data_IF_843303119128
#
_entry.id   IF_843303119128
#
_cell.length_a   1.000
_cell.length_b   1.000
_cell.length_c   1.000
_cell.angle_alpha   90.00
_cell.angle_beta   90.00
_cell.angle_gamma   90.00
#
_symmetry.space_group_name_H-M   'P 1'
#
loop_
_entity.id
_entity.type
_entity.pdbx_description
1 polymer ?
#
# COMPACT_ATOMS: atom_id res chain seq x y z
N UNK A 1 -30.51 -1.84 -30.75
CA UNK A 1 -28.96 -1.28 -29.91
C UNK A 1 -28.53 -2.23 -28.98
N UNK A 2 -27.30 -2.62 -29.15
CA UNK A 2 -26.73 -3.75 -28.29
C UNK A 2 -26.20 -2.65 -26.89
N UNK A 3 -27.02 -3.30 -25.61
CA UNK A 3 -26.42 -2.06 -24.74
C UNK A 3 -25.30 -3.00 -24.19
N UNK A 4 -24.14 -1.39 -24.56
CA UNK A 4 -22.94 -1.50 -24.19
C UNK A 4 -23.04 -2.51 -22.40
N UNK A 5 -22.54 -3.42 -22.02
CA UNK A 5 -22.66 -4.21 -20.94
C UNK A 5 -21.32 -3.73 -20.06
N UNK A 6 -20.61 -2.71 -19.73
CA UNK A 6 -20.08 -1.67 -18.76
C UNK A 6 -19.24 -2.57 -18.20
N UNK A 7 -17.94 -3.28 -18.08
CA UNK A 7 -17.44 -3.72 -16.88
C UNK A 7 -17.12 -2.86 -15.38
N UNK A 8 -17.40 -1.54 -15.42
CA UNK A 8 -17.24 -0.69 -14.52
C UNK A 8 -17.14 0.30 -15.04
N UNK A 9 -16.87 1.78 -14.22
CA UNK A 9 -17.21 3.12 -14.49
C UNK A 9 -15.94 3.68 -13.96
N UNK A 10 -15.23 5.19 -14.82
CA UNK A 10 -14.30 5.60 -14.26
C UNK A 10 -14.63 6.64 -14.19
N UNK A 11 -14.76 7.69 -12.87
CA UNK A 11 -15.41 9.02 -12.78
C UNK A 11 -14.64 10.08 -12.70
N UNK A 12 -14.22 10.73 -13.43
CA UNK A 12 -13.33 12.12 -13.27
C UNK A 12 -14.34 13.12 -12.90
N UNK A 13 -14.09 13.71 -11.83
CA UNK A 13 -14.83 15.17 -10.90
C UNK A 13 -13.45 16.43 -11.65
N UNK A 14 -14.02 17.54 -11.69
CA UNK A 14 -13.67 18.72 -11.93
C UNK A 14 -14.46 19.56 -11.08
N UNK A 15 -13.86 20.28 -10.74
CA UNK A 15 -14.70 22.27 -10.27
C UNK A 15 -16.02 22.08 -10.47
N UNK A 16 -15.96 22.24 -12.54
CA UNK A 16 -16.96 22.48 -13.09
C UNK A 16 -18.33 21.60 -12.91
N UNK A 17 -17.86 20.55 -12.64
CA UNK A 17 -19.18 19.51 -12.41
C UNK A 17 -20.27 19.82 -11.12
N UNK A 18 -19.29 20.34 -9.80
CA UNK A 18 -19.76 20.72 -9.09
C UNK A 18 -20.79 22.08 -9.38
N UNK A 19 -20.29 23.53 -10.06
CA UNK A 19 -20.45 24.47 -10.25
C UNK A 19 -20.14 24.67 -11.73
N UNK A 20 -20.89 24.82 -13.42
CA UNK A 20 -20.21 25.22 -14.36
C UNK A 20 -19.58 26.46 -14.04
N UNK A 21 -19.72 27.72 -13.01
CA UNK A 21 -19.05 28.49 -13.09
C UNK A 21 -17.87 28.45 -12.02
N UNK A 22 -17.38 27.39 -11.64
CA UNK A 22 -15.71 26.84 -11.33
C UNK A 22 -14.90 26.36 -12.21
N UNK A 23 -15.52 26.18 -13.63
CA UNK A 23 -14.70 25.94 -14.77
C UNK A 23 -14.22 27.06 -15.57
N UNK A 24 -13.38 26.98 -16.77
CA UNK A 24 -12.90 27.95 -17.18
C UNK A 24 -13.68 28.35 -18.50
N UNK A 25 -14.47 27.53 -18.63
CA UNK A 25 -15.41 27.80 -20.30
C UNK A 25 -16.50 28.77 -19.82
N UNK A 26 -17.39 28.63 -18.64
CA UNK A 26 -18.72 29.38 -18.40
C UNK A 26 -18.38 30.63 -17.91
N UNK A 27 -18.84 31.40 -18.68
CA UNK A 27 -19.24 33.01 -18.37
C UNK A 27 -19.92 33.46 -17.42
N UNK A 28 -20.20 32.59 -16.58
CA UNK A 28 -21.15 33.11 -14.99
C UNK A 28 -20.17 34.02 -14.14
N UNK A 29 -21.26 34.93 -13.35
CA UNK A 29 -20.51 36.25 -12.49
C UNK A 29 -19.83 35.04 -11.07
N UNK A 30 -18.62 35.65 -10.64
CA UNK A 30 -17.94 35.40 -9.34
C UNK A 30 -17.88 36.73 -8.15
N UNK A 31 -18.98 37.50 -8.58
CA UNK A 31 -18.97 38.10 -7.40
C UNK A 31 -19.11 37.92 -6.41
N UNK A 32 -18.98 38.57 -5.14
CA UNK A 32 -19.14 37.95 -3.82
C UNK A 32 -20.15 37.31 -3.48
N UNK A 33 -21.56 37.99 -4.00
CA UNK A 33 -22.83 37.65 -3.70
C UNK A 33 -23.27 36.19 -4.10
N UNK A 34 -22.82 35.72 -4.96
CA UNK A 34 -22.94 34.30 -5.59
C UNK A 34 -22.07 33.18 -4.71
N UNK A 35 -21.29 33.01 -4.02
CA UNK A 35 -20.60 32.61 -3.27
C UNK A 35 -21.09 31.38 -2.98
N UNK A 36 -22.43 31.86 -1.77
CA UNK A 36 -23.24 30.71 -1.26
C UNK A 36 -24.38 30.12 -2.04
N UNK A 37 -24.52 30.91 -3.25
CA UNK A 37 -25.20 30.03 -4.38
C UNK A 37 -24.22 28.98 -4.91
N UNK A 38 -23.40 29.11 -5.31
CA UNK A 38 -21.72 28.21 -5.68
C UNK A 38 -21.76 27.03 -4.48
N UNK A 39 -21.80 27.82 -3.68
CA UNK A 39 -21.65 26.62 -2.31
C UNK A 39 -23.06 25.39 -2.40
N UNK A 40 -23.90 26.06 -1.97
CA UNK A 40 -25.24 25.27 -2.35
C UNK A 40 -25.23 24.59 -3.46
N UNK A 41 -24.76 24.72 -4.82
CA UNK A 41 -24.98 23.62 -5.97
C UNK A 41 -24.06 22.75 -6.24
N UNK A 42 -22.90 23.00 -5.25
CA UNK A 42 -21.51 21.69 -5.12
C UNK A 42 -22.53 21.24 -3.83
N UNK A 43 -23.07 21.37 -2.67
CA UNK A 43 -23.34 20.80 -1.76
C UNK A 43 -24.21 19.44 -2.43
N UNK A 44 -25.36 20.26 -3.51
CA UNK A 44 -26.73 19.58 -4.30
C UNK A 44 -25.99 18.38 -5.06
N UNK A 45 -24.96 18.70 -5.57
CA UNK A 45 -24.16 17.96 -6.71
C UNK A 45 -23.65 16.67 -5.88
N UNK A 46 -22.75 17.02 -4.58
CA UNK A 46 -22.23 16.44 -4.23
C UNK A 46 -23.25 14.73 -3.71
N UNK A 47 -24.81 15.64 -3.22
CA UNK A 47 -25.74 15.14 -2.33
C UNK A 47 -26.46 14.05 -3.63
N UNK A 48 -26.88 14.46 -4.79
CA UNK A 48 -27.19 13.69 -5.77
C UNK A 48 -25.93 12.78 -6.17
N UNK A 49 -24.36 12.89 -6.07
CA UNK A 49 -23.46 11.85 -6.77
C UNK A 49 -23.73 10.61 -5.86
N UNK A 50 -23.24 11.28 -4.50
CA UNK A 50 -23.57 10.06 -3.25
C UNK A 50 -24.84 8.98 -3.40
N UNK A 51 -26.25 9.63 -3.93
CA UNK A 51 -27.29 8.64 -3.95
C UNK A 51 -27.27 8.00 -5.19
N UNK A 52 -26.96 8.58 -6.34
CA UNK A 52 -26.56 7.71 -7.59
C UNK A 52 -25.76 6.35 -7.43
N UNK A 53 -24.49 6.77 -6.52
CA UNK A 53 -23.24 5.91 -6.39
C UNK A 53 -24.33 4.63 -5.32
N UNK A 54 -24.74 4.94 -3.99
CA UNK A 54 -25.07 3.93 -3.38
C UNK A 54 -26.33 2.93 -4.32
N UNK A 55 -26.88 3.59 -5.12
CA UNK A 55 -28.04 2.48 -5.81
C UNK A 55 -27.22 2.05 -7.17
N UNK A 56 -25.99 2.28 -7.05
CA UNK A 56 -25.25 1.76 -8.18
C UNK A 56 -25.32 -0.14 -7.29
N UNK A 57 -25.26 -1.40 -8.51
CA UNK A 57 -24.67 -2.13 -8.01
C UNK A 57 -22.86 -2.77 -7.29
N UNK A 58 -23.33 -3.16 -6.04
CA UNK A 58 -22.18 -3.93 -5.30
C UNK A 58 -21.25 -4.41 -6.60
N UNK A 59 -21.23 -5.69 -7.32
CA UNK A 59 -20.47 -5.98 -8.57
C UNK A 59 -20.22 -5.26 -9.47
N UNK A 60 -20.38 -4.11 -9.82
CA UNK A 60 -20.32 -3.16 -10.45
C UNK A 60 -18.88 -1.93 -10.13
N UNK A 61 -17.62 -2.12 -10.49
CA UNK A 61 -16.55 -1.11 -9.61
C UNK A 61 -16.77 0.32 -10.24
N UNK A 62 -16.56 1.21 -9.60
CA UNK A 62 -16.34 2.61 -9.85
C UNK A 62 -15.55 3.39 -9.29
N UNK A 63 -14.22 3.49 -9.98
CA UNK A 63 -13.29 4.48 -10.17
C UNK A 63 -13.54 5.85 -9.93
N UNK A 64 -12.99 6.59 -8.83
CA UNK A 64 -13.42 8.32 -8.88
C UNK A 64 -12.33 8.89 -8.73
N UNK A 65 -12.06 9.59 -8.94
CA UNK A 65 -10.90 10.70 -8.84
C UNK A 65 -12.37 12.61 -8.17
N UNK A 66 -11.43 12.97 -7.48
CA UNK A 66 -11.46 13.82 -6.74
C UNK A 66 -11.27 15.25 -7.58
N UNK A 67 -11.80 16.55 -7.33
CA UNK A 67 -11.29 17.71 -8.73
C UNK A 67 -9.57 17.42 -8.35
N UNK A 68 -8.91 17.84 -9.52
CA UNK A 68 -7.60 17.57 -9.69
C UNK A 68 -6.95 18.88 -9.79
N UNK A 69 -7.58 19.61 -10.85
CA UNK A 69 -7.56 20.76 -11.47
C UNK A 69 -7.16 22.13 -10.17
N UNK A 70 -6.62 23.13 -10.16
CA UNK A 70 -6.69 24.51 -9.77
C UNK A 70 -8.01 25.24 -9.59
N UNK A 71 -8.41 25.24 -8.08
CA UNK A 71 -9.44 26.41 -8.26
C UNK A 71 -9.53 27.34 -9.25
N UNK A 72 -10.63 28.03 -10.30
CA UNK A 72 -10.09 29.06 -10.56
C UNK A 72 -10.24 30.33 -9.21
N UNK A 73 -9.85 31.42 -9.78
CA UNK A 73 -9.63 32.68 -9.03
C UNK A 73 -10.49 33.68 -8.79
N UNK A 74 -11.62 32.69 -7.81
CA UNK A 74 -13.34 33.14 -7.92
C UNK A 74 -13.87 33.86 -6.46
N UNK A 75 -12.31 34.35 -6.03
CA UNK A 75 -12.51 35.14 -4.60
C UNK A 75 -11.42 35.80 -4.86
N UNK A 76 -11.68 37.19 -4.34
CA UNK A 76 -10.43 38.22 -4.27
C UNK A 76 -9.58 38.36 -3.63
N UNK A 77 -9.05 36.84 -2.63
CA UNK A 77 -8.60 36.72 -1.16
C UNK A 77 -7.02 36.33 -2.16
N UNK A 78 -6.27 36.84 -1.86
CA UNK A 78 -4.69 36.20 -2.53
C UNK A 78 -4.41 34.66 -2.00
N UNK A 79 -3.81 34.01 -3.31
CA UNK A 79 -3.61 32.42 -3.01
C UNK A 79 -2.83 31.87 -2.15
N UNK A 80 -2.22 32.41 -1.33
CA UNK A 80 -1.58 32.46 0.03
C UNK A 80 -2.46 32.35 1.37
N UNK A 81 -3.82 32.95 0.88
CA UNK A 81 -4.57 33.03 2.26
C UNK A 81 -5.57 32.09 1.74
N UNK A 82 -5.87 31.29 2.75
CA UNK A 82 -7.24 30.29 2.88
C UNK A 82 -8.05 31.35 3.03
N UNK A 83 -9.45 30.64 2.61
CA UNK A 83 -10.81 31.54 2.65
C UNK A 83 -11.58 30.84 3.27
N UNK A 84 -13.09 31.07 3.47
CA UNK A 84 -13.97 30.35 4.22
C UNK A 84 -15.13 29.33 2.93
N UNK A 85 -14.85 30.44 1.52
CA UNK A 85 -15.58 29.53 0.50
C UNK A 85 -14.36 28.29 -0.08
N UNK A 86 -13.59 28.60 -0.30
CA UNK A 86 -12.54 27.55 -0.92
C UNK A 86 -12.41 26.08 0.24
N UNK A 87 -12.42 27.02 1.47
CA UNK A 87 -12.40 25.44 2.46
C UNK A 87 -13.87 24.60 2.79
N UNK A 88 -14.77 25.73 2.54
CA UNK A 88 -16.61 25.33 2.53
C UNK A 88 -16.48 24.22 1.61
N UNK A 89 -15.83 24.28 0.25
CA UNK A 89 -16.00 24.08 -0.71
C UNK A 89 -14.87 22.67 -0.76
N UNK A 90 -13.96 22.73 -0.47
CA UNK A 90 -13.18 21.19 -0.01
C UNK A 90 -13.54 20.54 0.89
N UNK A 91 -14.54 21.03 1.79
CA UNK A 91 -15.14 20.38 2.71
C UNK A 91 -16.52 19.58 2.58
N UNK A 92 -17.02 20.15 1.69
CA UNK A 92 -17.95 19.38 0.76
C UNK A 92 -17.42 18.44 0.54
N UNK A 93 -16.42 18.44 -0.30
CA UNK A 93 -16.18 17.69 -0.83
C UNK A 93 -15.30 16.43 -0.54
N UNK A 94 -14.63 16.93 0.27
CA UNK A 94 -14.11 15.75 1.37
C UNK A 94 -15.32 14.91 2.35
N UNK A 95 -16.02 15.97 2.42
CA UNK A 95 -17.37 15.22 3.04
C UNK A 95 -18.16 14.17 2.53
N UNK A 96 -18.17 14.21 1.31
CA UNK A 96 -18.63 13.47 -0.20
C UNK A 96 -18.07 12.19 -0.01
N UNK A 97 -16.71 12.37 -0.34
CA UNK A 97 -15.39 11.48 -0.73
C UNK A 97 -15.57 10.31 0.60
N UNK A 98 -15.32 10.78 2.14
CA UNK A 98 -16.06 10.01 3.18
C UNK A 98 -17.26 8.87 3.23
N UNK A 99 -17.90 9.89 2.65
CA UNK A 99 -19.44 9.29 2.70
C UNK A 99 -19.92 8.53 1.27
N UNK A 100 -18.58 8.22 0.39
CA UNK A 100 -19.00 6.79 -0.93
C UNK A 100 -17.57 6.47 -0.46
N UNK A 101 -16.70 6.36 0.16
CA UNK A 101 -15.53 5.54 0.63
C UNK A 101 -15.93 4.54 1.14
N UNK A 102 -16.89 4.47 1.80
CA UNK A 102 -17.84 3.27 2.45
C UNK A 102 -18.71 2.32 1.93
N UNK A 103 -18.49 2.87 0.34
CA UNK A 103 -19.40 1.78 -0.42
C UNK A 103 -18.19 0.76 -1.30
N UNK A 104 -18.57 -0.69 -1.00
CA UNK A 104 -17.89 -1.37 -1.33
C UNK A 104 -17.26 -1.91 -2.63
N UNK A 105 -17.90 -1.00 -3.67
CA UNK A 105 -17.77 -1.14 -4.65
C UNK A 105 -16.88 -0.09 -5.36
N UNK A 106 -17.15 1.00 -4.78
CA UNK A 106 -16.46 2.91 -5.08
C UNK A 106 -15.19 3.06 -4.73
N UNK A 107 -13.94 3.05 -5.19
CA UNK A 107 -12.33 3.10 -4.77
C UNK A 107 -12.22 4.71 -5.37
N UNK A 108 -11.71 5.23 -4.48
CA UNK A 108 -11.53 6.53 -4.64
C UNK A 108 -9.81 6.90 -4.70
N UNK A 109 -9.52 7.85 -5.65
CA UNK A 109 -8.14 8.07 -6.37
C UNK A 109 -7.76 8.53 -5.19
N UNK A 110 -5.95 8.21 -4.37
CA UNK A 110 -5.59 8.91 -3.36
C UNK A 110 -4.92 10.24 -4.16
N UNK A 111 -5.59 11.59 -3.62
CA UNK A 111 -4.74 12.73 -3.82
C UNK A 111 -2.86 13.25 -3.86
N UNK A 112 -2.86 12.58 -2.58
CA UNK A 112 -1.17 12.17 -2.48
C UNK A 112 -0.80 11.73 -3.27
N UNK A 113 -0.81 10.58 -3.65
CA UNK A 113 -0.74 9.61 -5.29
C UNK A 113 -0.38 10.44 -6.48
N UNK A 114 -1.88 11.02 -6.91
CA UNK A 114 -1.51 11.63 -7.73
C UNK A 114 -0.49 12.76 -7.72
N UNK A 115 -0.49 13.45 -6.58
CA UNK A 115 0.30 15.19 -6.44
C UNK A 115 1.55 14.74 -6.48
N UNK A 116 1.93 13.44 -6.22
CA UNK A 116 3.40 12.97 -6.32
C UNK A 116 3.97 12.47 -7.85
N UNK A 117 2.71 11.77 -8.47
CA UNK A 117 3.22 11.52 -10.17
C UNK A 117 2.61 12.36 -10.93
N UNK A 118 1.72 13.68 -10.23
CA UNK A 118 1.34 14.55 -11.23
C UNK A 118 1.14 15.78 -10.80
N UNK A 119 2.78 16.27 -10.50
CA UNK A 119 2.48 17.98 -9.78
C UNK A 119 1.09 18.45 -10.75
N UNK A 120 0.72 19.48 -9.17
CA UNK A 120 -0.20 20.00 -8.89
C UNK A 120 -0.52 21.37 -10.09
N UNK A 121 1.09 21.99 -10.01
CA UNK A 121 1.37 22.86 -11.30
C UNK A 121 1.71 23.00 -12.93
N UNK A 122 1.43 21.34 -12.88
CA UNK A 122 1.45 21.03 -14.34
C UNK A 122 -0.08 20.06 -14.86
N UNK A 123 -1.30 20.07 -13.99
CA UNK A 123 -2.21 19.31 -14.99
C UNK A 123 -2.81 20.67 -15.34
N UNK A 124 -2.89 21.81 -15.60
CA UNK A 124 -4.21 22.27 -16.07
C UNK A 124 -3.35 22.91 -17.72
N UNK A 125 -4.13 22.66 -18.88
CA UNK A 125 -3.93 23.29 -19.69
C UNK A 125 -4.98 24.22 -20.11
N UNK A 126 -5.10 25.50 -19.99
CA UNK A 126 -6.16 26.24 -20.62
C UNK A 126 -6.44 26.33 -22.09
N UNK A 127 -5.57 26.23 -22.67
CA UNK A 127 -5.40 26.52 -24.25
C UNK A 127 -6.11 25.16 -24.55
N UNK A 128 -5.78 24.30 -24.45
CA UNK A 128 -6.96 22.95 -24.38
C UNK A 128 -7.95 22.92 -23.85
N UNK A 129 -8.29 23.27 -22.81
CA UNK A 129 -9.81 23.85 -22.05
C UNK A 129 -10.96 24.41 -23.63
N UNK A 130 -10.15 25.83 -23.84
CA UNK A 130 -10.83 26.32 -24.70
C UNK A 130 -11.30 26.33 -25.67
N UNK A 131 -10.11 25.04 -26.33
CA UNK A 131 -10.31 24.66 -27.58
C UNK A 131 -11.24 23.42 -27.87
N UNK A 132 -11.55 22.81 -26.41
CA UNK A 132 -12.09 21.16 -26.82
C UNK A 132 -12.40 20.59 -25.70
N UNK A 133 -12.74 21.67 -24.44
CA UNK A 133 -13.08 21.16 -23.30
C UNK A 133 -12.21 19.73 -22.74
N UNK A 134 -10.84 19.58 -23.00
CA UNK A 134 -9.79 18.96 -22.80
C UNK A 134 -8.97 19.46 -21.51
N UNK A 135 -9.03 19.46 -20.32
CA UNK A 135 -8.66 20.87 -19.34
C UNK A 135 -7.08 20.11 -18.92
N UNK A 136 -6.24 18.89 -19.84
CA UNK A 136 -5.67 18.50 -18.94
C UNK A 136 -4.19 18.53 -20.17
N UNK A 137 -3.23 18.39 -19.30
CA UNK A 137 -1.81 18.16 -19.86
C UNK A 137 -1.69 16.77 -20.16
N UNK A 138 -1.27 17.00 -21.33
CA UNK A 138 -0.99 15.16 -21.71
C UNK A 138 -0.57 13.98 -20.30
N UNK A 139 0.18 14.66 -20.03
CA UNK A 139 1.41 13.58 -18.68
C UNK A 139 0.37 13.48 -17.52
N UNK A 140 -0.38 14.07 -17.03
CA UNK A 140 -1.35 14.30 -16.02
C UNK A 140 -2.93 13.63 -16.56
N UNK A 141 -2.97 13.76 -17.88
CA UNK A 141 -4.66 12.87 -18.32
C UNK A 141 -4.09 11.31 -18.41
N UNK A 142 -2.96 10.92 -18.71
CA UNK A 142 -1.96 9.64 -18.63
C UNK A 142 -1.73 9.29 -17.58
N UNK A 143 -1.28 9.91 -16.21
CA UNK A 143 -1.42 9.25 -14.98
C UNK A 143 -2.91 9.11 -14.11
N UNK A 144 -3.99 10.36 -14.81
CA UNK A 144 -5.20 9.86 -14.09
C UNK A 144 -5.43 8.70 -14.59
N UNK A 145 -5.40 8.50 -16.05
CA UNK A 145 -6.08 7.40 -16.78
C UNK A 145 -5.49 5.77 -16.22
N UNK A 146 -3.71 6.46 -15.75
CA UNK A 146 -3.03 4.57 -15.18
C UNK A 146 -3.80 4.57 -13.43
N UNK A 147 -4.01 5.66 -12.77
CA UNK A 147 -4.80 5.23 -11.81
C UNK A 147 -6.09 4.84 -11.68
N UNK A 148 -6.95 5.12 -12.63
CA UNK A 148 -7.97 4.62 -12.68
C UNK A 148 -8.52 3.32 -13.35
N UNK A 149 -7.24 2.91 -14.48
CA UNK A 149 -6.89 1.67 -14.73
C UNK A 149 -6.68 0.79 -13.71
N UNK A 150 -5.74 0.88 -12.79
CA UNK A 150 -5.21 -0.13 -11.39
C UNK A 150 -5.97 -0.17 -10.97
N UNK A 151 -7.32 0.89 -10.28
CA UNK A 151 -8.46 0.49 -9.34
C UNK A 151 -9.61 -0.18 -10.31
N UNK A 152 -9.44 -0.31 -11.29
CA UNK A 152 -11.03 -0.90 -11.83
C UNK A 152 -10.17 -2.32 -12.08
N UNK A 153 -8.89 -2.22 -12.57
CA UNK A 153 -8.17 -4.18 -12.84
C UNK A 153 -7.22 -4.20 -11.81
N UNK A 154 -7.37 -4.14 -10.47
CA UNK A 154 -6.13 -4.09 -9.56
C UNK A 154 -5.37 -5.98 -9.86
N UNK A 155 -3.92 -5.62 -9.68
CA UNK A 155 -3.16 -6.55 -9.61
C UNK A 155 -3.26 -7.51 -8.76
N UNK A 156 -2.84 -8.42 -9.09
CA UNK A 156 -3.00 -9.54 -7.14
C UNK A 156 -2.32 -8.88 -6.23
N UNK A 157 -2.31 -8.70 -5.06
CA UNK A 157 -1.02 -8.04 -4.01
C UNK A 157 -0.59 -9.50 -3.88
N UNK A 158 0.92 -8.81 -3.76
CA UNK A 158 1.87 -10.21 -2.92
C UNK A 158 1.80 -10.58 -1.56
N UNK A 159 1.85 -12.01 -1.36
CA UNK A 159 1.57 -12.74 -0.47
C UNK A 159 2.54 -12.68 0.64
N UNK A 160 4.09 -12.58 0.63
CA UNK A 160 4.71 -12.76 1.67
C UNK A 160 6.44 -11.76 1.52
N UNK A 161 6.90 -11.55 2.32
CA UNK A 161 7.95 -10.80 1.97
C UNK A 161 9.10 -11.51 3.33
N UNK A 162 9.92 -11.78 2.39
CA UNK A 162 11.40 -12.86 2.31
C UNK A 162 12.57 -11.64 3.38
N UNK A 163 12.98 -11.26 4.29
CA UNK A 163 13.71 -10.25 4.58
C UNK A 163 15.27 -10.79 5.04
N UNK A 164 16.69 -10.17 4.82
CA UNK A 164 17.78 -10.40 5.72
C UNK A 164 17.72 -9.46 6.81
N UNK A 165 18.58 -9.88 7.51
CA UNK A 165 18.49 -8.87 9.16
C UNK A 165 19.77 -7.77 9.38
N UNK A 166 20.87 -8.76 9.25
CA UNK A 166 21.82 -7.33 9.03
C UNK A 166 21.95 -6.49 8.37
N UNK A 167 22.05 -5.25 9.04
CA UNK A 167 22.28 -4.04 7.79
C UNK A 167 20.62 -3.57 6.90
N UNK A 168 19.75 -4.38 7.74
CA UNK A 168 18.48 -4.22 6.85
C UNK A 168 17.31 -4.14 7.78
N UNK A 169 17.10 -5.42 8.58
CA UNK A 169 16.35 -5.17 10.09
C UNK A 169 16.71 -4.37 10.85
N UNK A 170 17.96 -4.69 11.45
CA UNK A 170 18.69 -3.08 12.32
C UNK A 170 20.30 -3.19 11.13
N UNK A 171 20.58 -1.86 12.12
CA UNK A 171 21.97 -1.45 11.39
C UNK A 171 23.25 -2.38 12.30
N UNK A 172 24.02 -2.77 11.49
CA UNK A 172 24.84 -3.49 11.98
C UNK A 172 25.65 -5.30 12.05
N UNK A 173 26.28 -5.59 11.87
CA UNK A 173 26.72 -7.04 11.64
C UNK A 173 27.13 -7.56 13.06
N UNK A 174 25.67 -8.77 13.25
CA UNK A 174 25.19 -9.71 14.69
C UNK A 174 26.63 -10.34 14.98
N UNK A 175 27.36 -10.94 14.28
CA UNK A 175 28.53 -11.44 14.49
C UNK A 175 29.41 -11.10 14.98
N UNK A 176 29.67 -9.62 14.69
CA UNK A 176 31.00 -8.81 14.36
C UNK A 176 30.66 -7.74 15.97
N UNK A 177 29.63 -7.62 16.11
CA UNK A 177 29.21 -6.54 16.78
C UNK A 177 28.34 -6.90 18.43
N UNK A 178 28.13 -8.33 17.95
CA UNK A 178 27.53 -9.01 19.05
C UNK A 178 25.77 -8.23 19.86
N UNK A 179 24.86 -8.71 20.55
CA UNK A 179 23.86 -8.23 20.33
C UNK A 179 23.29 -6.56 21.37
N UNK A 180 24.72 -6.30 21.67
CA UNK A 180 24.34 -5.36 22.18
C UNK A 180 24.83 -3.90 21.43
N UNK A 181 25.35 -4.64 20.16
CA UNK A 181 26.01 -3.36 19.38
C UNK A 181 25.09 -3.23 17.72
N UNK A 182 24.19 -3.91 17.96
CA UNK A 182 23.09 -3.57 17.05
C UNK A 182 22.00 -2.29 17.24
N UNK A 183 21.78 -1.42 15.94
CA UNK A 183 20.81 -0.61 16.65
C UNK A 183 19.38 -0.31 15.31
N UNK A 184 18.64 0.22 16.10
CA UNK A 184 17.33 0.82 14.70
C UNK A 184 17.10 2.47 15.37
N UNK A 185 17.32 3.07 16.56
CA UNK A 185 17.07 4.32 16.45
C UNK A 185 17.41 5.48 15.87
N UNK A 186 17.42 6.28 16.71
CA UNK A 186 17.60 8.14 15.81
C UNK A 186 19.03 8.18 16.73
N UNK A 187 19.56 8.14 17.99
CA UNK A 187 20.87 7.96 18.79
C UNK A 187 21.95 7.70 17.58
N UNK A 188 21.81 6.35 17.16
CA UNK A 188 23.10 5.83 16.47
C UNK A 188 22.25 5.86 14.37
N UNK A 189 21.75 6.89 14.44
CA UNK A 189 21.66 7.18 12.91
C UNK A 189 20.92 5.91 12.72
N UNK A 190 20.14 4.88 13.30
CA UNK A 190 19.79 3.61 12.59
C UNK A 190 18.05 4.19 12.48
N UNK A 191 17.45 5.11 12.17
CA UNK A 191 16.00 5.24 12.42
C UNK A 191 15.20 4.94 11.46
N UNK A 192 16.21 4.41 9.97
CA UNK A 192 15.56 3.99 8.94
C UNK A 192 15.08 2.38 9.12
N UNK A 193 16.23 1.72 9.79
CA UNK A 193 15.66 0.16 10.15
C UNK A 193 14.72 0.30 11.40
N UNK A 194 14.89 0.85 11.94
CA UNK A 194 13.33 1.01 12.93
C UNK A 194 11.83 1.42 12.33
N UNK A 195 12.06 2.75 11.59
CA UNK A 195 10.82 2.53 10.51
C UNK A 195 10.41 1.14 9.69
N UNK A 196 11.54 0.69 9.28
CA UNK A 196 11.27 -0.11 8.59
C UNK A 196 10.68 -1.76 9.12
N UNK A 197 11.21 -1.99 10.60
CA UNK A 197 10.58 -2.93 11.62
C UNK A 197 9.02 -2.28 11.80
N UNK A 198 8.76 -1.06 11.90
CA UNK A 198 7.96 -0.86 12.36
C UNK A 198 6.85 -1.62 10.84
N UNK A 199 7.21 -0.64 10.21
CA UNK A 199 6.36 -1.13 8.63
C UNK A 199 6.51 -2.77 8.13
N UNK A 200 7.13 -3.47 8.74
CA UNK A 200 6.86 -5.35 8.49
C UNK A 200 6.16 -5.40 9.76
N UNK A 201 6.37 -4.97 11.09
CA UNK A 201 5.38 -5.58 12.10
C UNK A 201 3.79 -5.42 11.34
N UNK A 202 3.67 -3.99 11.09
CA UNK A 202 2.35 -3.65 10.25
C UNK A 202 1.67 -4.71 9.11
N UNK A 203 2.56 -4.76 8.56
CA UNK A 203 2.28 -5.73 7.00
C UNK A 203 1.71 -7.08 7.50
N UNK A 204 2.75 -7.98 8.54
CA UNK A 204 2.44 -9.05 9.30
C UNK A 204 0.76 -8.83 9.89
N UNK A 205 0.59 -7.80 10.71
CA UNK A 205 -1.00 -7.79 10.98
C UNK A 205 -1.93 -7.27 10.00
N UNK A 206 -1.71 -7.36 8.74
CA UNK A 206 -2.81 -7.09 7.88
C UNK A 206 -2.65 -8.86 7.06
N UNK A 207 -1.72 -9.68 7.42
CA UNK A 207 -1.29 -11.20 6.76
C UNK A 207 -0.83 -11.04 5.73
N UNK A 208 0.27 -10.23 5.79
CA UNK A 208 1.22 -10.15 5.05
C UNK A 208 2.07 -11.71 5.56
N UNK A 209 2.70 -12.57 4.89
CA UNK A 209 3.90 -14.16 5.48
C UNK A 209 5.23 -12.98 5.39
N UNK A 210 5.96 -12.92 6.97
CA UNK A 210 6.92 -12.65 6.80
C UNK A 210 8.25 -13.83 7.27
N UNK A 211 9.12 -13.78 6.71
CA UNK A 211 10.45 -14.36 6.69
C UNK A 211 11.24 -14.51 6.71
N UNK A 212 12.78 -14.85 7.42
CA UNK A 212 14.03 -14.57 7.50
C UNK A 212 14.71 -15.38 6.28
N UNK A 213 15.90 -14.83 5.53
CA UNK A 213 16.66 -15.61 5.00
C UNK A 213 18.07 -14.47 5.25
N UNK A 214 18.96 -15.02 5.97
CA UNK A 214 20.00 -14.21 6.84
C UNK A 214 21.17 -15.27 7.10
N UNK A 215 22.20 -14.77 6.63
CA UNK A 215 23.77 -15.46 6.56
C UNK A 215 24.29 -14.82 7.90
N UNK A 216 23.68 -15.76 8.99
CA UNK A 216 23.82 -15.38 10.44
C UNK A 216 24.35 -16.82 11.42
N UNK A 217 24.47 -16.89 12.61
CA UNK A 217 24.13 -17.37 13.73
C UNK A 217 23.28 -17.94 14.21
N UNK A 218 22.32 -18.95 14.19
CA UNK A 218 20.90 -19.22 14.65
C UNK A 218 20.58 -19.09 16.46
N UNK A 219 21.84 -18.93 17.13
CA UNK A 219 21.82 -18.93 18.40
C UNK A 219 22.17 -17.35 18.74
N UNK A 220 22.78 -16.62 18.21
CA UNK A 220 22.55 -14.83 18.11
C UNK A 220 21.86 -14.69 17.82
N UNK A 221 21.04 -14.54 16.10
CA UNK A 221 19.88 -14.09 16.02
C UNK A 221 18.52 -14.60 17.17
N UNK A 222 18.63 -15.66 17.79
CA UNK A 222 17.42 -15.63 18.71
C UNK A 222 17.40 -14.81 19.65
N UNK A 223 19.23 -14.57 20.32
CA UNK A 223 19.23 -13.69 21.66
C UNK A 223 18.99 -12.29 21.13
N UNK A 224 19.76 -11.83 19.88
CA UNK A 224 18.85 -10.54 19.23
C UNK A 224 17.89 -10.41 19.24
N UNK A 225 16.12 -11.58 19.47
CA UNK A 225 14.90 -11.74 19.40
C UNK A 225 14.82 -11.55 20.47
N UNK A 226 15.48 -11.94 22.08
CA UNK A 226 15.20 -11.90 23.06
C UNK A 226 14.68 -10.63 23.73
N UNK A 227 15.67 -9.25 23.06
CA UNK A 227 15.60 -7.96 23.13
C UNK A 227 14.55 -7.52 23.48
N UNK A 228 14.07 -6.95 24.40
CA UNK A 228 12.35 -6.33 24.17
C UNK A 228 12.21 -5.08 23.72
N UNK A 229 13.21 -4.51 23.12
CA UNK A 229 12.93 -3.06 22.43
C UNK A 229 13.22 -3.13 20.77
N UNK A 230 13.40 -4.38 20.28
CA UNK A 230 12.77 -4.79 19.04
C UNK A 230 11.44 -4.42 18.36
N UNK A 231 11.07 -3.73 17.64
CA UNK A 231 9.79 -3.35 17.40
C UNK A 231 9.43 -4.52 16.46
N UNK A 232 9.91 -5.19 15.93
CA UNK A 232 9.49 -6.22 15.12
C UNK A 232 9.77 -7.56 15.45
N UNK A 233 8.50 -7.99 16.49
CA UNK A 233 8.73 -9.29 17.27
C UNK A 233 8.72 -10.62 16.44
N UNK A 234 9.59 -11.32 17.14
CA UNK A 234 10.09 -12.73 16.33
C UNK A 234 8.90 -13.83 16.19
N UNK A 235 7.98 -13.18 16.60
CA UNK A 235 6.44 -14.45 16.36
C UNK A 235 5.84 -13.67 15.21
N UNK A 236 6.42 -12.55 15.09
CA UNK A 236 5.51 -12.36 13.76
C UNK A 236 6.42 -12.73 12.38
N UNK A 237 7.55 -13.44 12.45
CA UNK A 237 8.71 -14.21 11.78
C UNK A 237 8.51 -15.74 11.42
N UNK A 238 8.01 -15.85 10.50
CA UNK A 238 8.20 -17.67 9.93
C UNK A 238 8.16 -17.94 9.06
N UNK A 239 9.05 -18.77 8.02
CA UNK A 239 10.01 -19.75 8.94
C UNK A 239 10.96 -18.31 8.94
N UNK A 240 12.41 -18.68 9.94
CA UNK A 240 13.83 -17.98 10.40
C UNK A 240 14.39 -18.71 9.89
N UNK A 241 15.29 -18.76 8.78
CA UNK A 241 16.31 -19.39 7.95
C UNK A 241 17.71 -18.45 8.24
N UNK A 242 18.07 -18.53 9.44
CA UNK A 242 19.35 -18.18 9.81
C UNK A 242 20.79 -19.28 9.53
N UNK A 243 21.35 -19.27 8.68
CA UNK A 243 22.59 -20.09 8.43
C UNK A 243 23.34 -19.58 7.61
N UNK A 244 24.75 -19.87 7.56
CA UNK A 244 25.74 -19.65 6.39
C UNK A 244 25.78 -19.94 4.85
N UNK A 245 24.36 -20.81 4.40
CA UNK A 245 24.18 -21.40 3.61
C UNK A 245 23.54 -20.41 2.56
N UNK A 246 23.58 -20.68 1.00
CA UNK A 246 22.84 -19.89 0.21
C UNK A 246 21.54 -19.31 0.50
N UNK A 247 21.39 -18.46 0.64
CA UNK A 247 19.80 -17.40 0.47
C UNK A 247 18.75 -17.99 -0.54
N UNK A 248 19.23 -18.40 -1.99
CA UNK A 248 18.51 -18.85 -2.61
C UNK A 248 18.05 -20.30 -2.31
N UNK A 249 18.68 -21.11 -1.81
CA UNK A 249 18.12 -22.23 -0.80
C UNK A 249 17.01 -22.16 0.58
N UNK A 250 17.21 -21.07 1.20
CA UNK A 250 16.65 -20.68 2.43
C UNK A 250 15.22 -19.86 1.87
N UNK A 251 15.25 -19.46 0.75
CA UNK A 251 14.12 -18.91 -0.40
C UNK A 251 13.18 -20.08 -0.29
N UNK A 252 14.25 -21.01 -1.14
CA UNK A 252 13.23 -22.25 -1.54
C UNK A 252 12.65 -22.74 -0.47
N UNK A 253 12.88 -23.32 0.63
CA UNK A 253 12.10 -23.47 2.29
C UNK A 253 11.27 -22.85 2.42
N UNK A 254 11.20 -21.72 2.83
CA UNK A 254 10.07 -20.80 2.88
C UNK A 254 9.06 -20.78 1.96
N UNK A 255 9.43 -20.97 0.64
CA UNK A 255 8.13 -21.03 -0.39
C UNK A 255 7.59 -22.34 -0.17
N UNK A 256 8.16 -23.30 -0.09
CA UNK A 256 7.60 -24.83 0.66
C UNK A 256 7.04 -24.33 1.88
N UNK A 257 7.53 -24.26 3.02
CA UNK A 257 6.76 -24.14 3.89
C UNK A 257 5.42 -22.99 4.24
N UNK A 258 5.71 -21.73 3.07
CA UNK A 258 4.08 -21.15 2.96
C UNK A 258 3.44 -21.76 1.99
N UNK A 259 4.04 -22.60 1.27
CA UNK A 259 3.15 -23.15 -0.06
C UNK A 259 2.10 -22.12 -0.84
N UNK A 260 3.46 -21.20 -0.82
CA UNK A 260 3.25 -20.13 -2.01
C UNK A 260 3.86 -19.75 -3.23
N UNK A 261 2.91 -19.52 -4.28
CA UNK A 261 4.06 -19.89 -5.78
C UNK A 261 4.82 -18.05 -5.62
N UNK A 262 6.08 -18.33 -5.97
CA UNK A 262 7.31 -17.36 -6.04
C UNK A 262 6.87 -16.05 -6.63
N UNK A 263 6.40 -15.63 -7.54
CA UNK A 263 5.74 -14.49 -8.38
C UNK A 263 5.03 -13.37 -7.22
N UNK A 264 4.11 -14.11 -6.44
CA UNK A 264 3.82 -13.65 -4.84
C UNK A 264 4.44 -13.08 -4.22
N UNK A 265 5.96 -13.57 -4.04
CA UNK A 265 6.67 -12.86 -2.96
C UNK A 265 8.03 -11.79 -3.40
N UNK A 266 8.52 -11.35 -2.48
CA UNK A 266 9.08 -9.78 -2.06
C UNK A 266 10.49 -10.53 -1.20
N UNK A 267 11.67 -10.34 -1.63
CA UNK A 267 12.82 -10.84 -1.46
C UNK A 267 13.52 -8.96 -0.61
N UNK A 268 13.73 -9.01 0.40
CA UNK A 268 15.05 -7.61 0.49
C UNK A 268 15.87 -8.31 1.01
N UNK A 269 17.23 -7.53 0.14
CA UNK A 269 18.15 -7.58 1.25
C UNK A 269 18.97 -6.17 1.09
N UNK A 270 19.96 -5.90 1.80
CA UNK A 270 20.85 -4.57 1.28
C UNK A 270 22.00 -4.90 0.69
N UNK A 271 22.07 -6.54 0.24
CA UNK A 271 23.35 -6.74 -0.54
C UNK A 271 23.20 -7.31 -2.34
N UNK A 272 23.30 -6.31 -3.33
CA UNK A 272 23.07 -6.58 -4.58
C UNK A 272 23.54 -8.44 -5.05
N UNK A 273 24.60 -8.41 -4.49
CA UNK A 273 25.07 -10.20 -4.79
C UNK A 273 23.86 -11.35 -4.21
N UNK A 274 23.63 -10.82 -3.20
CA UNK A 274 22.73 -11.66 -2.44
C UNK A 274 21.30 -11.85 -3.23
N UNK A 275 20.97 -10.57 -3.78
CA UNK A 275 20.07 -10.42 -4.37
C UNK A 275 19.50 -11.25 -6.11
N UNK A 276 20.85 -11.05 -6.48
CA UNK A 276 21.34 -11.67 -7.56
C UNK A 276 21.71 -13.06 -7.86
N UNK A 277 21.85 -13.67 -6.57
CA UNK A 277 21.81 -14.93 -6.40
C UNK A 277 20.49 -15.85 -6.21
N UNK A 278 19.88 -14.68 -5.59
CA UNK A 278 18.25 -15.25 -5.45
C UNK A 278 17.34 -15.15 -6.54
N UNK A 279 17.31 -14.11 -7.62
CA UNK A 279 17.13 -13.95 -8.46
C UNK A 279 17.40 -14.98 -10.01
N UNK A 280 18.37 -15.37 -9.61
CA UNK A 280 19.35 -16.48 -10.76
C UNK A 280 18.28 -17.53 -10.65
N UNK A 281 18.09 -17.87 -9.13
CA UNK A 281 17.53 -19.24 -9.29
C UNK A 281 16.06 -19.38 -8.80
N UNK A 282 15.72 -18.00 -8.48
CA UNK A 282 13.93 -18.11 -8.37
C UNK A 282 13.67 -16.39 -9.27
N UNK A 283 13.26 -16.37 -10.79
CA UNK A 283 13.46 -15.29 -11.43
C UNK A 283 11.83 -14.51 -11.33
N UNK A 284 10.78 -15.52 -10.43
CA UNK A 284 9.67 -14.62 -10.59
C UNK A 284 9.84 -13.99 -9.06
N UNK A 285 10.50 -13.82 -8.45
CA UNK A 285 10.24 -13.51 -6.72
C UNK A 285 11.09 -12.17 -7.48
N UNK A 286 10.09 -11.01 -6.67
CA UNK A 286 10.75 -9.27 -6.81
C UNK A 286 11.59 -9.25 -5.62
N UNK A 287 13.05 -9.27 -6.42
CA UNK A 287 14.24 -8.64 -5.48
C UNK A 287 14.36 -7.29 -5.52
N UNK A 288 14.26 -6.64 -4.38
CA UNK A 288 14.74 -5.24 -3.78
C UNK A 288 15.75 -4.90 -3.31
N UNK A 289 16.58 -4.45 -3.30
CA UNK A 289 17.75 -3.85 -2.44
C UNK A 289 17.03 -2.77 -1.37
N UNK A 290 17.41 -3.09 -0.31
CA UNK A 290 17.41 -2.11 0.98
C UNK A 290 18.36 -1.07 0.83
N UNK A 291 17.81 0.47 0.89
CA UNK A 291 19.14 1.46 0.85
C UNK A 291 19.75 2.02 2.09
N UNK A 292 20.59 1.38 2.71
CA UNK A 292 20.90 0.91 4.09
C UNK A 292 21.69 2.50 4.67
N UNK A 293 21.69 2.94 3.76
CA UNK A 293 22.64 4.27 3.82
C UNK A 293 21.64 5.83 3.66
N UNK A 294 20.57 5.66 3.11
CA UNK A 294 19.87 6.69 2.36
C UNK A 294 18.28 6.51 2.87
N UNK A 295 17.87 7.46 4.15
CA UNK A 295 16.29 7.60 4.97
C UNK A 295 15.41 7.70 3.63
N UNK A 296 15.62 8.68 2.70
CA UNK A 296 14.76 8.61 1.79
C UNK A 296 14.30 7.89 0.90
N UNK A 297 15.51 7.10 0.64
CA UNK A 297 15.17 6.02 -0.09
C UNK A 297 14.51 4.70 0.48
N UNK A 298 14.86 4.68 2.35
CA UNK A 298 13.85 3.47 2.87
C UNK A 298 12.96 4.03 2.91
N UNK A 299 12.38 5.31 2.81
CA UNK A 299 10.56 5.71 2.85
C UNK A 299 9.93 5.45 1.46
N UNK A 300 10.61 5.75 0.59
CA UNK A 300 10.51 5.11 -0.81
C UNK A 300 10.17 3.43 -1.23
N UNK A 301 11.11 2.61 -0.55
CA UNK A 301 11.05 1.22 -0.38
C UNK A 301 9.69 1.23 0.11
N UNK A 302 9.35 1.64 1.17
CA UNK A 302 8.14 1.42 2.14
C UNK A 302 6.94 1.41 1.91
N UNK A 303 6.75 2.98 0.46
CA UNK A 303 5.69 3.53 -0.10
C UNK A 303 5.28 2.75 -1.49
N UNK A 304 6.80 1.81 -2.20
CA UNK A 304 6.46 0.51 -2.88
C UNK A 304 6.23 -0.61 -2.68
N UNK A 305 6.88 -0.97 -1.18
CA UNK A 305 6.14 -2.26 -0.96
C UNK A 305 4.37 -1.95 -0.35
N UNK A 306 4.17 -0.94 -0.20
CA UNK A 306 2.88 -0.93 0.58
C UNK A 306 1.82 -0.82 -0.38
N UNK A 307 2.43 -0.12 -1.99
CA UNK A 307 1.82 -0.48 -3.19
C UNK A 307 1.70 -2.36 -3.73
N UNK A 308 2.70 -3.05 -3.08
CA UNK A 308 2.45 -4.26 -3.53
C UNK A 308 2.30 -5.16 -3.03
N UNK A 309 2.35 -4.76 -1.93
CA UNK A 309 1.08 -5.52 -0.35
C UNK A 309 -0.23 -4.98 -0.82
N UNK A 310 -0.50 -3.79 -0.67
CA UNK A 310 -1.68 -3.53 -0.11
C UNK A 310 -3.06 -3.97 -0.53
N UNK A 311 -3.71 -4.36 0.30
CA UNK A 311 -4.90 -4.80 0.00
C UNK A 311 -6.40 -3.87 0.35
N UNK A 312 -7.73 -4.19 -0.36
CA UNK A 312 -8.70 -3.44 -0.25
C UNK A 312 -9.72 -3.81 0.93
N UNK A 313 -9.41 -4.77 1.73
CA UNK A 313 -9.98 -5.32 2.85
C UNK A 313 -9.21 -5.79 3.65
N UNK A 314 -9.13 -6.24 5.13
CA UNK A 314 -8.21 -6.58 5.65
C UNK A 314 -9.40 -8.17 6.08
N UNK A 315 -9.35 -9.56 5.76
CA UNK A 315 -9.81 -10.64 6.22
C UNK A 315 -9.93 -11.22 7.95
N UNK A 316 -10.37 -11.74 8.82
CA UNK A 316 -9.85 -12.21 9.92
C UNK A 316 -9.30 -13.67 9.27
N UNK A 317 -9.05 -14.37 8.35
CA UNK A 317 -8.27 -15.31 7.94
C UNK A 317 -6.99 -14.46 7.85
N UNK A 318 -6.55 -13.08 7.28
CA UNK A 318 -5.39 -12.72 7.23
C UNK A 318 -4.90 -12.57 8.49
N UNK A 319 -5.49 -12.04 9.54
CA UNK A 319 -5.43 -12.37 10.77
C UNK A 319 -4.33 -13.22 11.35
N UNK A 320 -4.60 -14.66 10.78
CA UNK A 320 -4.29 -15.66 11.58
C UNK A 320 -3.12 -16.54 10.78
N UNK A 321 -3.75 -16.51 9.34
CA UNK A 321 -2.47 -16.78 8.33
C UNK A 321 -1.57 -17.58 9.07
N UNK A 322 -0.53 -16.57 9.40
CA UNK A 322 0.73 -17.13 9.51
C UNK A 322 1.15 -18.16 10.64
N UNK A 323 0.10 -17.59 11.44
CA UNK A 323 -0.13 -18.71 12.66
C UNK A 323 -0.55 -20.00 12.53
N UNK A 324 -1.61 -20.00 11.47
CA UNK A 324 -2.07 -21.39 10.99
C UNK A 324 -0.72 -22.00 10.39
N UNK A 325 0.03 -21.79 9.21
CA UNK A 325 1.50 -22.15 9.05
C UNK A 325 2.50 -22.82 9.40
N UNK A 326 2.57 -21.99 10.74
CA UNK A 326 3.62 -22.75 11.80
C UNK A 326 2.84 -23.88 12.45
N UNK A 327 1.80 -23.98 13.13
CA UNK A 327 0.97 -24.84 13.74
C UNK A 327 0.59 -26.14 12.62
N UNK A 328 0.56 -26.07 11.37
CA UNK A 328 0.45 -27.09 10.14
C UNK A 328 1.73 -27.28 10.65
N UNK A 329 3.04 -26.65 10.28
CA UNK A 329 4.20 -27.19 9.85
C UNK A 329 5.14 -27.66 11.21
N UNK A 330 4.62 -27.76 12.40
CA UNK A 330 4.90 -27.80 13.36
C UNK A 330 4.16 -29.53 13.93
N UNK A 331 3.21 -29.65 13.26
CA UNK A 331 1.92 -31.27 13.55
C UNK A 331 3.08 -32.16 12.08
N UNK A 332 3.35 -31.33 10.95
CA UNK A 332 3.98 -32.06 10.19
C UNK A 332 5.11 -33.20 10.64
N UNK A 333 6.03 -31.99 11.15
CA UNK A 333 7.39 -32.41 11.44
C UNK A 333 7.20 -33.34 13.14
N UNK A 334 6.43 -33.24 13.74
CA UNK A 334 5.63 -34.36 15.07
C UNK A 334 5.35 -35.37 14.20
N UNK A 335 4.35 -35.43 12.99
CA UNK A 335 3.87 -36.67 12.54
C UNK A 335 4.94 -37.58 11.66
N UNK A 336 6.18 -36.92 10.72
CA UNK A 336 7.16 -37.42 10.48
C UNK A 336 8.29 -37.96 11.33
N UNK A 337 8.02 -37.56 12.73
CA UNK A 337 9.21 -37.84 13.47
C UNK A 337 8.98 -39.03 14.10
N UNK A 338 7.89 -39.73 13.94
CA UNK A 338 7.39 -40.97 14.32
C UNK A 338 7.71 -40.98 15.75
N UNK A 339 6.33 -40.66 16.68
CA UNK A 339 6.22 -41.29 17.72
C UNK A 339 4.65 -41.71 17.99
N UNK A 340 4.45 -43.41 17.35
CA UNK A 340 3.25 -43.80 17.27
C UNK A 340 1.95 -43.37 18.68
N UNK A 341 1.10 -42.96 17.41
CA UNK A 341 -0.31 -42.51 18.40
C UNK A 341 -1.19 -43.45 18.37
N UNK A 342 -0.85 -45.06 18.90
CA UNK A 342 -1.89 -46.16 18.77
C UNK A 342 -1.80 -46.09 20.30
N UNK A 343 -2.06 -45.28 21.39
CA UNK A 343 -2.76 -45.69 22.78
C UNK A 343 -3.14 -45.12 23.31
N UNK A 344 -3.63 -43.66 23.03
CA UNK A 344 -4.81 -42.64 23.34
C UNK A 344 -6.07 -42.76 22.36
N UNK A 345 -6.35 -43.23 21.72
CA UNK A 345 -7.70 -43.69 21.12
C UNK A 345 -8.33 -44.20 21.04
N UNK A 346 -7.83 -45.43 21.53
CA UNK A 346 -8.81 -46.86 22.11
C UNK A 346 -8.89 -46.70 23.79
N UNK A 347 -9.19 -46.00 24.44
CA UNK A 347 -9.17 -45.14 25.94
C UNK A 347 -10.72 -44.41 25.92
N UNK A 348 -11.54 -43.84 25.19
CA UNK A 348 -12.50 -43.26 25.09
C UNK A 348 -13.59 -43.52 24.54
N UNK A 349 -13.80 -44.87 24.07
CA UNK A 349 -14.79 -45.52 23.36
C UNK A 349 -15.51 -47.15 24.48
N UNK A 350 -15.47 -46.82 26.06
CA UNK A 350 -15.70 -47.47 27.08
C UNK A 350 -16.71 -46.69 27.52
#
# INVERSE_FOLDING_TARGET
MAQSKSDGAAIVLEWSDFDPRLGLRSLGSWDPEVTEDLLNNARQFATFLCAVLRSMPVKFPVSLSSPTLPLPPVTHYPSWHSNKFDLSLKQCVASMLVSISELQNVHIISSDRLDISSPFNRRLDPKSEYASGFPYQIPHASEMAHLHANQLLPLNPKKGLITDLDDTVWLGILGELGVDGISWDLEHGAQGHGSYQRFLQSLSRTGVLLAVASKNNPQLVDEAFRRTDLLLSRHHLYPLEAHWGPKSESVARILKTWNVAADSIVFIDHSPMELAEVKAVHPQIECLLFPKSDPAAILDLQYRLRDLFGKRSITQEDTIRQESIRVAEEFRAESANGNVISDVFLRQAE
#
